data_IF_079312367548
#
_entry.id   IF_079312367548
#
_cell.length_a   1.000
_cell.length_b   1.000
_cell.length_c   1.000
_cell.angle_alpha   90.00
_cell.angle_beta   90.00
_cell.angle_gamma   90.00
#
_symmetry.space_group_name_H-M   'P 1'
#
loop_
_entity.id
_entity.type
_entity.pdbx_description
1 polymer ?
#
# COMPACT_ATOMS: atom_id res chain seq x y z
N UNK A 1 -22.29 9.38 -10.69
CA UNK A 1 -21.25 10.58 -10.82
C UNK A 1 -20.41 10.10 -9.21
N UNK A 2 -21.01 9.34 -8.40
CA UNK A 2 -19.60 9.17 -7.11
C UNK A 2 -18.83 8.87 -7.25
N UNK A 3 -18.85 7.96 -8.25
CA UNK A 3 -17.48 6.92 -8.84
C UNK A 3 -16.27 7.82 -8.95
N UNK A 4 -17.01 8.74 -10.01
CA UNK A 4 -15.77 10.05 -10.87
C UNK A 4 -15.40 10.65 -9.48
N UNK A 5 -16.31 11.07 -8.60
CA UNK A 5 -15.66 11.92 -7.51
C UNK A 5 -14.92 11.19 -6.52
N UNK A 6 -15.16 9.85 -6.32
CA UNK A 6 -13.97 9.38 -5.47
C UNK A 6 -12.60 9.00 -6.34
N UNK A 7 -12.82 8.50 -7.61
CA UNK A 7 -11.62 8.87 -8.14
C UNK A 7 -10.87 9.90 -7.98
N UNK A 8 -11.11 10.99 -8.33
CA UNK A 8 -10.95 12.31 -8.48
C UNK A 8 -10.16 12.75 -7.10
N UNK A 9 -10.90 12.45 -5.80
CA UNK A 9 -10.08 12.03 -4.35
C UNK A 9 -9.03 11.15 -4.49
N UNK A 10 -8.69 10.32 -4.55
CA UNK A 10 -7.98 9.12 -4.85
C UNK A 10 -6.63 10.01 -5.66
N UNK A 11 -6.96 10.18 -7.11
CA UNK A 11 -5.78 11.25 -7.91
C UNK A 11 -5.21 12.07 -7.46
N UNK A 12 -6.05 13.36 -6.59
CA UNK A 12 -5.99 14.62 -5.83
C UNK A 12 -4.87 13.72 -4.83
N UNK A 13 -5.31 12.82 -3.26
CA UNK A 13 -4.15 12.56 -2.58
C UNK A 13 -3.21 12.22 -3.05
N UNK A 14 -3.02 11.06 -3.89
CA UNK A 14 -2.18 10.68 -4.53
C UNK A 14 -1.17 11.92 -5.12
N UNK A 15 -1.68 13.06 -6.20
CA UNK A 15 -0.39 14.02 -6.76
C UNK A 15 -0.61 15.04 -5.33
N UNK A 16 -1.22 15.11 -4.64
CA UNK A 16 -0.87 16.09 -3.28
C UNK A 16 0.15 15.17 -2.93
N UNK A 17 0.26 13.83 -2.19
CA UNK A 17 1.60 13.22 -1.58
C UNK A 17 2.47 13.35 -2.83
N UNK A 18 2.80 13.18 -4.21
CA UNK A 18 3.69 13.09 -4.86
C UNK A 18 4.47 14.73 -4.82
N UNK A 19 3.56 15.84 -5.02
CA UNK A 19 4.26 16.67 -4.47
C UNK A 19 4.80 17.43 -3.31
N UNK A 20 4.59 17.06 -2.31
CA UNK A 20 4.90 17.12 -1.06
C UNK A 20 6.11 16.16 -0.81
N UNK A 21 6.15 14.97 -0.91
CA UNK A 21 7.58 14.11 -0.81
C UNK A 21 8.67 14.68 -2.21
N UNK A 22 8.39 15.31 -3.65
CA UNK A 22 8.86 15.83 -4.03
C UNK A 22 9.51 17.42 -3.18
N UNK A 23 8.35 18.33 -2.71
CA UNK A 23 8.94 19.71 -1.85
C UNK A 23 9.59 19.59 -0.88
N UNK A 24 9.44 18.52 -0.11
CA UNK A 24 10.04 18.08 1.20
C UNK A 24 11.28 17.26 1.20
N UNK A 25 11.54 17.11 -0.21
CA UNK A 25 12.37 15.97 -0.45
C UNK A 25 12.07 14.60 0.56
N UNK A 26 11.13 14.27 0.48
CA UNK A 26 11.27 13.34 2.10
C UNK A 26 11.38 11.84 1.34
N UNK A 27 12.28 10.86 2.17
CA UNK A 27 12.66 9.54 1.76
C UNK A 27 11.74 8.37 1.23
N UNK A 28 10.70 9.00 1.46
CA UNK A 28 9.43 7.57 1.24
C UNK A 28 8.68 8.25 -0.49
N UNK A 29 8.31 7.81 -1.01
CA UNK A 29 7.69 7.71 -2.37
C UNK A 29 6.13 8.31 -2.44
N UNK A 30 5.59 9.39 -3.14
CA UNK A 30 4.81 10.19 -3.26
C UNK A 30 3.72 9.31 -2.65
N UNK A 31 2.97 8.55 -3.25
CA UNK A 31 1.95 7.53 -3.45
C UNK A 31 1.75 6.89 -1.43
N UNK A 32 2.66 6.58 -0.84
CA UNK A 32 3.17 6.84 0.65
C UNK A 32 2.19 8.03 1.30
N UNK A 33 2.92 8.94 1.29
CA UNK A 33 2.58 10.15 1.41
C UNK A 33 1.08 10.50 1.28
N UNK A 34 0.50 10.23 -0.03
CA UNK A 34 -0.94 10.41 -0.58
C UNK A 34 -2.03 9.15 0.40
N UNK A 35 -1.23 8.07 0.26
CA UNK A 35 -2.06 7.26 1.46
C UNK A 35 -2.22 8.02 2.84
N UNK A 36 -1.62 8.31 3.34
CA UNK A 36 -1.35 9.20 4.87
C UNK A 36 -2.35 10.43 4.77
N UNK A 37 -2.23 11.26 3.51
CA UNK A 37 -3.23 12.08 3.32
C UNK A 37 -4.61 11.68 3.49
N UNK A 38 -4.73 10.67 2.66
CA UNK A 38 -6.27 10.25 2.40
C UNK A 38 -6.87 9.44 3.86
N UNK A 39 -6.01 9.10 4.47
CA UNK A 39 -6.28 8.32 5.86
C UNK A 39 -6.90 9.47 6.36
N UNK A 40 -6.38 10.50 6.44
CA UNK A 40 -6.70 11.81 7.69
C UNK A 40 -7.84 11.99 6.76
N UNK A 41 -8.35 12.25 5.51
CA UNK A 41 -9.48 12.81 4.96
C UNK A 41 -10.92 11.94 5.04
N UNK A 42 -10.39 10.67 5.42
CA UNK A 42 -11.10 9.42 5.26
C UNK A 42 -11.71 9.28 6.72
N UNK A 43 -11.72 10.27 7.56
CA UNK A 43 -12.52 11.12 8.91
C UNK A 43 -13.35 11.69 8.49
N UNK A 44 -13.44 12.36 7.32
CA UNK A 44 -15.25 12.93 6.73
C UNK A 44 -15.66 11.70 6.33
N UNK A 45 -17.02 11.68 6.48
CA UNK A 45 -17.93 10.63 5.74
C UNK A 45 -18.61 11.04 4.34
N UNK A 46 -18.37 12.23 4.06
CA UNK A 46 -19.11 12.10 2.34
C UNK A 46 -17.48 11.58 1.47
N UNK A 47 -16.38 11.62 2.35
CA UNK A 47 -15.20 11.19 1.58
C UNK A 47 -15.42 9.92 1.36
N UNK A 48 -15.86 9.48 2.85
CA UNK A 48 -15.34 8.21 2.66
C UNK A 48 -16.35 7.41 2.06
N UNK A 49 -17.80 7.95 1.58
CA UNK A 49 -18.67 7.51 0.31
C UNK A 49 -18.50 7.57 -0.61
N UNK A 50 -17.54 8.69 -1.25
CA UNK A 50 -17.36 8.85 -2.64
C UNK A 50 -16.57 8.07 -2.92
N UNK A 51 -15.28 7.93 -1.94
CA UNK A 51 -14.23 7.05 -2.20
C UNK A 51 -13.92 5.37 -2.07
N UNK A 52 -15.11 4.89 -1.56
CA UNK A 52 -15.45 3.35 -1.31
C UNK A 52 -15.87 2.71 -2.55
N UNK A 53 -16.71 3.33 -3.45
CA UNK A 53 -17.24 2.59 -4.48
C UNK A 53 -15.47 2.84 -5.67
N UNK A 54 -15.21 3.78 -5.48
CA UNK A 54 -13.99 3.96 -6.67
C UNK A 54 -12.65 3.13 -6.25
N UNK A 55 -12.47 2.94 -5.21
CA UNK A 55 -11.42 1.96 -4.41
C UNK A 55 -12.19 0.91 -5.48
N UNK A 56 -13.13 -0.12 -4.66
CA UNK A 56 -13.25 -1.11 -4.95
C UNK A 56 -13.49 -1.39 -6.40
N UNK A 57 -13.79 -0.39 -7.09
CA UNK A 57 -13.73 -0.62 -8.67
C UNK A 57 -12.31 -0.70 -9.02
N UNK A 58 -11.56 -0.35 -8.68
CA UNK A 58 -10.00 -0.20 -8.67
C UNK A 58 -9.65 -1.35 -8.44
N UNK A 59 -9.96 -1.88 -7.01
CA UNK A 59 -9.34 -3.05 -6.20
C UNK A 59 -10.04 -4.71 -7.64
N UNK A 60 -10.72 -4.68 -7.81
CA UNK A 60 -11.66 -5.32 -8.61
C UNK A 60 -10.84 -5.52 -9.70
N UNK A 61 -10.42 -4.39 -10.66
CA UNK A 61 -9.36 -4.40 -11.66
C UNK A 61 -8.13 -3.90 -11.35
N UNK A 62 -7.21 -4.46 -10.42
CA UNK A 62 -6.28 -4.46 -9.87
C UNK A 62 -5.32 -5.05 -10.55
N UNK A 63 -5.12 -6.04 -11.35
CA UNK A 63 -3.98 -6.31 -12.16
C UNK A 63 -4.06 -5.99 -13.58
N UNK A 64 -4.89 -5.07 -14.07
CA UNK A 64 -4.49 -3.84 -15.02
C UNK A 64 -3.76 -2.86 -14.47
N UNK A 65 -3.70 -2.46 -13.42
CA UNK A 65 -2.59 -1.32 -12.98
C UNK A 65 -1.37 -2.09 -12.30
N UNK A 66 -1.31 -3.39 -12.79
CA UNK A 66 0.50 -3.82 -12.72
C UNK A 66 0.62 -4.72 -14.09
N UNK A 67 -0.11 -4.41 -15.16
CA UNK A 67 0.45 -4.24 -16.25
C UNK A 67 1.50 -3.63 -16.82
N UNK A 68 1.46 -1.85 -16.67
CA UNK A 68 2.40 -1.10 -16.80
C UNK A 68 3.62 -2.08 -16.40
N UNK A 69 3.65 -2.21 -14.84
CA UNK A 69 4.72 -2.37 -14.00
C UNK A 69 5.32 -3.80 -14.41
N UNK A 70 4.61 -4.71 -15.49
CA UNK A 70 5.25 -5.80 -15.59
C UNK A 70 5.67 -5.98 -16.93
N UNK A 71 4.97 -4.88 -17.90
CA UNK A 71 6.01 -4.52 -19.06
C UNK A 71 6.96 -3.84 -18.85
N UNK A 72 7.35 -2.93 -17.67
CA UNK A 72 8.75 -2.04 -17.30
C UNK A 72 9.60 -3.33 -16.77
N UNK A 73 9.36 -4.54 -16.15
CA UNK A 73 9.91 -5.21 -16.30
C UNK A 73 10.86 -6.22 -17.15
N UNK A 74 9.69 -6.58 -18.10
CA UNK A 74 10.46 -6.88 -19.45
C UNK A 74 11.49 -6.27 -20.04
N UNK A 75 11.49 -4.93 -20.14
CA UNK A 75 12.80 -4.38 -20.28
C UNK A 75 13.71 -4.64 -20.10
N UNK A 76 14.31 -5.43 -19.23
CA UNK A 76 15.36 -6.04 -17.90
C UNK A 76 15.75 -7.66 -17.88
N UNK A 77 15.08 -8.00 -18.80
CA UNK A 77 14.76 -9.61 -19.57
C UNK A 77 16.03 -10.00 -19.23
N UNK A 78 17.26 -9.66 -19.25
CA UNK A 78 18.41 -10.08 -19.42
C UNK A 78 18.77 -10.47 -17.88
N UNK A 79 18.84 -9.09 -17.26
CA UNK A 79 19.13 -9.25 -15.51
C UNK A 79 18.06 -10.37 -14.88
N UNK A 80 16.68 -10.54 -15.36
CA UNK A 80 16.00 -11.29 -14.96
C UNK A 80 16.15 -12.88 -15.00
N UNK A 81 16.48 -13.12 -16.30
CA UNK A 81 17.33 -14.38 -16.62
C UNK A 81 19.00 -14.56 -15.92
N UNK A 82 19.19 -13.93 -15.39
CA UNK A 82 20.31 -14.12 -14.51
C UNK A 82 20.10 -14.16 -13.19
N UNK A 83 19.52 -13.58 -12.87
CA UNK A 83 19.17 -13.48 -11.33
C UNK A 83 17.53 -13.84 -10.82
N UNK A 84 16.91 -13.80 -11.83
CA UNK A 84 15.58 -13.98 -11.72
C UNK A 84 15.03 -15.30 -9.97
N UNK A 85 15.53 -16.72 -10.28
CA UNK A 85 15.53 -17.14 -9.42
C UNK A 85 16.04 -16.78 -7.66
N UNK A 86 17.02 -16.39 -7.83
CA UNK A 86 17.38 -15.48 -6.68
C UNK A 86 16.83 -14.36 -6.20
N UNK A 87 16.23 -13.66 -7.13
CA UNK A 87 14.71 -12.49 -6.56
C UNK A 87 13.78 -13.08 -6.23
N UNK A 88 13.60 -14.08 -6.88
CA UNK A 88 12.41 -15.11 -6.19
C UNK A 88 12.65 -15.22 -5.05
N UNK A 89 13.46 -16.40 -4.53
CA UNK A 89 14.04 -16.91 -3.32
C UNK A 89 13.96 -15.80 -2.55
N UNK A 90 14.80 -14.53 -2.51
CA UNK A 90 15.13 -13.39 -1.85
C UNK A 90 13.21 -12.71 -1.53
N UNK A 91 12.75 -12.61 -2.48
CA UNK A 91 11.59 -11.90 -2.03
C UNK A 91 10.66 -12.89 -1.05
N UNK A 92 10.52 -13.98 -1.90
CA UNK A 92 9.90 -14.89 -0.87
C UNK A 92 10.21 -15.11 0.87
N UNK A 93 11.73 -15.40 0.62
CA UNK A 93 11.99 -15.45 2.07
C UNK A 93 11.80 -14.30 3.03
N UNK A 94 12.56 -13.40 2.37
CA UNK A 94 12.53 -12.02 3.43
C UNK A 94 10.74 -11.55 3.48
N UNK A 95 9.71 -11.80 2.75
CA UNK A 95 8.84 -11.66 2.89
C UNK A 95 8.45 -12.43 4.41
N UNK A 96 8.54 -13.63 4.27
CA UNK A 96 7.93 -14.44 5.18
C UNK A 96 9.12 -13.91 6.98
N UNK A 97 10.01 -14.16 6.77
CA UNK A 97 10.85 -13.64 7.76
C UNK A 97 10.29 -12.19 8.51
N UNK A 98 10.19 -11.31 7.32
CA UNK A 98 9.52 -10.01 8.05
C UNK A 98 8.30 -10.13 8.62
N UNK A 99 7.14 -10.78 7.76
CA UNK A 99 6.17 -11.48 8.57
C UNK A 99 6.30 -11.82 9.67
N UNK A 100 6.83 -12.86 10.04
CA UNK A 100 7.63 -13.75 11.09
C UNK A 100 8.22 -12.48 12.50
N UNK A 101 8.54 -11.97 12.30
CA UNK A 101 9.54 -10.74 12.73
C UNK A 101 8.54 -9.63 13.13
N UNK A 102 7.84 -9.35 12.51
CA UNK A 102 6.70 -8.77 12.93
C UNK A 102 6.01 -9.27 14.04
N UNK A 103 5.11 -10.33 13.82
CA UNK A 103 4.08 -11.14 14.39
C UNK A 103 4.68 -11.74 15.63
N UNK A 104 6.29 -11.85 15.96
CA UNK A 104 6.95 -11.75 17.11
C UNK A 104 6.71 -10.85 17.79
N UNK A 105 7.49 -9.93 17.37
CA UNK A 105 7.79 -8.11 18.04
C UNK A 105 6.31 -7.72 18.78
N UNK A 106 4.98 -8.05 17.99
CA UNK A 106 4.00 -7.59 18.32
C UNK A 106 3.33 -8.53 19.61
N UNK A 107 3.61 -9.96 19.60
CA UNK A 107 3.19 -10.50 20.46
C UNK A 107 4.30 -10.70 22.01
N UNK A 108 5.71 -9.97 21.78
CA UNK A 108 6.37 -9.12 22.87
C UNK A 108 5.62 -8.56 23.59
N UNK A 109 5.39 -6.92 22.64
CA UNK A 109 4.86 -6.48 23.03
C UNK A 109 3.55 -5.72 23.57
N UNK A 110 2.85 -6.87 23.42
CA UNK A 110 1.01 -7.02 23.70
C UNK A 110 1.07 -7.06 25.55
N UNK A 111 0.61 -6.51 25.98
CA UNK A 111 0.33 -6.44 27.32
C UNK A 111 -0.01 -7.88 27.39
N UNK A 112 0.39 -8.85 28.78
CA UNK A 112 -0.37 -9.99 29.16
C UNK A 112 -1.72 -9.30 29.56
N UNK A 113 -3.06 -9.54 28.88
CA UNK A 113 -4.29 -9.42 29.45
C UNK A 113 -4.28 -10.26 30.15
N UNK A 114 -3.83 -10.19 31.77
CA UNK A 114 -4.44 -10.94 33.02
C UNK A 114 -5.98 -11.09 32.40
N UNK A 115 -6.20 -12.09 32.17
CA UNK A 115 -7.89 -12.45 32.70
C UNK A 115 -7.99 -12.87 33.87
N UNK A 116 -8.30 -11.87 34.43
CA UNK A 116 -9.04 -12.01 36.02
C UNK A 116 -10.01 -11.72 36.14
N UNK A 117 -10.81 -12.62 36.08
CA UNK A 117 -11.89 -12.58 36.59
C UNK A 117 -13.73 -12.03 36.34
N UNK A 118 -14.48 -12.44 35.42
CA UNK A 118 -15.17 -12.56 35.84
C UNK A 118 -16.43 -13.57 35.88
N UNK A 119 -16.52 -14.57 37.35
CA UNK A 119 -17.36 -15.38 37.94
C UNK A 119 -18.14 -14.02 38.56
#
# INVERSE_FOLDING_TARGET
>A
MKALQGLAFLLLMQSGGEALSHFLKLPVPGPVVGMVLLLLALRWQPVRDAVAPAAGFLLQHLSLLFVPVGVGVMTHLALLSTYGLQLVAVIVLSTWVGMAVTALVLRLLQPKETHGELR
#
